data_IF_914254247334
#
_entry.id   IF_914254247334
#
_cell.length_a   1.000
_cell.length_b   1.000
_cell.length_c   1.000
_cell.angle_alpha   90.00
_cell.angle_beta   90.00
_cell.angle_gamma   90.00
#
_symmetry.space_group_name_H-M   'P 1'
#
loop_
_entity.id
_entity.type
_entity.pdbx_description
1 polymer ?
#
# COMPACT_ATOMS: atom_id res chain seq x y z
N UNK A 1 -15.94 -3.82 29.00
CA UNK A 1 -15.14 -5.00 29.20
C UNK A 1 -15.86 -6.16 28.72
N UNK A 2 -17.47 -6.42 28.91
CA UNK A 2 -17.67 -7.82 29.32
C UNK A 2 -18.03 -7.93 27.64
N UNK A 3 -18.58 -6.62 27.17
CA UNK A 3 -19.16 -7.36 25.63
C UNK A 3 -18.27 -7.53 24.51
N UNK A 4 -17.08 -6.96 25.06
CA UNK A 4 -15.79 -7.77 23.74
C UNK A 4 -15.46 -8.88 24.05
N UNK A 5 -15.45 -9.30 25.34
CA UNK A 5 -15.25 -10.99 25.67
C UNK A 5 -16.84 -11.58 24.86
N UNK A 6 -17.94 -11.32 24.97
CA UNK A 6 -19.20 -12.00 24.49
C UNK A 6 -19.22 -11.51 23.23
N UNK A 7 -18.58 -10.71 22.19
CA UNK A 7 -18.17 -10.73 20.41
C UNK A 7 -17.16 -11.53 20.35
N UNK A 8 -15.47 -11.96 21.27
CA UNK A 8 -14.82 -12.87 20.89
C UNK A 8 -15.71 -14.18 21.34
N UNK A 9 -16.01 -14.68 21.94
CA UNK A 9 -17.35 -16.16 22.60
C UNK A 9 -17.73 -16.38 21.03
N UNK A 10 -18.61 -15.76 20.48
CA UNK A 10 -19.61 -15.98 19.59
C UNK A 10 -18.78 -15.99 18.36
N UNK A 11 -18.19 -14.96 17.66
CA UNK A 11 -17.23 -15.65 17.14
C UNK A 11 -16.09 -16.57 17.28
N UNK A 12 -15.96 -17.21 17.76
CA UNK A 12 -15.48 -18.18 17.89
C UNK A 12 -16.48 -19.60 17.92
N UNK A 13 -17.38 -19.43 18.37
CA UNK A 13 -18.81 -20.21 17.98
C UNK A 13 -19.02 -20.25 16.54
N UNK A 14 -19.04 -19.64 15.96
CA UNK A 14 -19.04 -19.08 14.28
C UNK A 14 -17.67 -19.93 13.74
N UNK A 15 -16.85 -19.73 14.02
CA UNK A 15 -15.71 -20.13 13.43
C UNK A 15 -15.21 -21.35 13.61
N UNK A 16 -15.65 -22.07 14.96
CA UNK A 16 -16.16 -23.67 15.19
C UNK A 16 -16.70 -24.42 13.85
N UNK A 17 -17.97 -23.47 13.72
CA UNK A 17 -18.97 -23.87 12.72
C UNK A 17 -18.03 -24.24 11.56
N UNK A 18 -16.82 -23.62 10.94
CA UNK A 18 -16.15 -23.75 9.32
C UNK A 18 -15.32 -24.76 9.98
N UNK A 19 -14.96 -25.79 11.01
CA UNK A 19 -14.20 -26.75 11.35
C UNK A 19 -14.61 -27.91 10.24
N UNK A 20 -16.09 -28.34 9.90
CA UNK A 20 -16.54 -29.56 9.47
C UNK A 20 -16.23 -29.29 7.86
N UNK A 21 -16.12 -27.95 7.41
CA UNK A 21 -16.08 -27.75 6.23
C UNK A 21 -14.45 -27.37 5.90
N UNK A 22 -13.54 -27.41 6.93
CA UNK A 22 -11.92 -27.26 6.63
C UNK A 22 -11.89 -28.92 6.63
N UNK A 23 -12.27 -29.45 7.52
CA UNK A 23 -11.95 -31.25 7.33
C UNK A 23 -12.12 -32.06 6.13
N UNK A 24 -13.70 -32.04 6.14
CA UNK A 24 -14.12 -32.14 4.53
C UNK A 24 -13.31 -31.65 3.31
N UNK A 25 -12.92 -30.57 3.15
CA UNK A 25 -12.53 -29.70 2.17
C UNK A 25 -10.69 -30.30 2.06
N UNK A 26 -10.03 -30.67 2.99
CA UNK A 26 -8.44 -31.43 2.97
C UNK A 26 -8.92 -32.87 3.18
N UNK A 27 -10.07 -33.53 3.09
CA UNK A 27 -10.07 -34.85 2.97
C UNK A 27 -10.97 -35.16 1.23
N UNK A 28 -11.28 -34.33 0.89
CA UNK A 28 -11.28 -34.04 -0.33
C UNK A 28 -10.57 -34.14 -1.32
N UNK A 29 -10.09 -33.01 -1.24
CA UNK A 29 -8.95 -32.42 -2.23
C UNK A 29 -7.54 -33.36 -1.77
N UNK A 30 -7.58 -34.34 -1.03
CA UNK A 30 -6.73 -35.32 -0.75
C UNK A 30 -7.03 -36.26 -1.78
N UNK A 31 -8.49 -37.25 -1.42
CA UNK A 31 -8.66 -37.72 -2.68
C UNK A 31 -8.34 -37.71 -4.36
N UNK A 32 -8.82 -36.11 -4.18
CA UNK A 32 -8.66 -35.73 -5.57
C UNK A 32 -7.47 -35.45 -6.35
N UNK A 33 -6.50 -34.94 -5.49
CA UNK A 33 -4.56 -35.39 -6.27
C UNK A 33 -4.47 -36.63 -6.18
N UNK A 34 -4.81 -37.55 -5.24
CA UNK A 34 -4.74 -39.08 -5.78
C UNK A 34 -4.91 -39.53 -7.03
N UNK A 35 -5.93 -38.89 -7.52
CA UNK A 35 -6.64 -39.30 -8.35
C UNK A 35 -6.68 -38.79 -9.90
N UNK A 36 -5.64 -37.67 -9.90
CA UNK A 36 -5.42 -36.59 -11.18
C UNK A 36 -4.04 -37.46 -12.04
N UNK A 37 -3.33 -38.08 -11.43
CA UNK A 37 -2.54 -39.12 -12.17
C UNK A 37 -3.30 -40.16 -13.34
N UNK A 38 -4.50 -40.72 -12.65
CA UNK A 38 -5.40 -41.39 -13.63
C UNK A 38 -5.93 -41.20 -15.22
N UNK A 39 -6.49 -39.51 -15.42
CA UNK A 39 -7.06 -38.72 -15.99
C UNK A 39 -8.57 -39.47 -15.93
N UNK A 40 -8.98 -39.25 -15.13
CA UNK A 40 -10.85 -40.12 -14.55
C UNK A 40 -11.64 -39.03 -15.17
N UNK A 41 -12.27 -38.98 -16.30
CA UNK A 41 -13.42 -38.46 -16.40
C UNK A 41 -14.21 -37.94 -15.48
N UNK A 42 -14.98 -36.69 -15.33
CA UNK A 42 -16.00 -36.30 -14.12
C UNK A 42 -16.89 -37.43 -13.80
N UNK A 43 -17.86 -38.46 -14.97
CA UNK A 43 -18.51 -39.85 -14.81
C UNK A 43 -17.82 -40.39 -13.92
N UNK A 44 -16.70 -40.78 -14.12
CA UNK A 44 -15.75 -42.09 -13.31
C UNK A 44 -15.27 -41.49 -11.30
N UNK A 45 -15.51 -40.18 -11.25
CA UNK A 45 -15.47 -39.37 -10.39
C UNK A 45 -16.28 -39.86 -9.60
N UNK A 46 -17.63 -39.08 -10.41
CA UNK A 46 -18.75 -39.45 -9.52
C UNK A 46 -19.59 -40.86 -9.68
N UNK A 47 -19.47 -42.23 -10.23
CA UNK A 47 -19.10 -43.48 -10.31
C UNK A 47 -17.93 -43.88 -9.14
N UNK A 48 -17.49 -43.39 -8.52
CA UNK A 48 -16.26 -43.68 -6.93
C UNK A 48 -16.98 -43.80 -6.06
N UNK A 49 -16.49 -44.88 -6.11
CA UNK A 49 -17.68 -45.54 -4.22
C UNK A 49 -16.84 -44.65 -2.99
N UNK A 50 -15.93 -44.71 -3.28
CA UNK A 50 -15.00 -43.91 -1.71
C UNK A 50 -15.20 -42.19 -2.06
N UNK A 51 -14.76 -41.77 -3.02
CA UNK A 51 -15.56 -40.16 -3.41
C UNK A 51 -17.33 -40.02 -2.74
N UNK A 52 -18.15 -41.09 -3.48
CA UNK A 52 -19.42 -40.63 -3.41
C UNK A 52 -19.61 -41.04 -1.83
N UNK A 53 -19.31 -42.11 -0.78
CA UNK A 53 -18.96 -42.16 0.36
C UNK A 53 -18.45 -41.11 1.06
N UNK A 54 -17.45 -40.53 0.79
CA UNK A 54 -17.20 -38.99 1.56
C UNK A 54 -18.19 -38.01 1.47
N UNK A 55 -18.50 -37.75 0.06
CA UNK A 55 -19.21 -36.86 -0.10
C UNK A 55 -20.61 -36.84 0.55
N UNK A 56 -20.93 -38.15 0.59
CA UNK A 56 -22.24 -38.42 1.60
C UNK A 56 -22.29 -38.01 2.72
N UNK A 57 -21.32 -38.52 3.33
CA UNK A 57 -21.11 -38.29 4.96
C UNK A 57 -21.12 -37.32 5.37
N UNK A 58 -20.38 -36.11 4.60
CA UNK A 58 -20.29 -34.84 4.83
C UNK A 58 -21.68 -34.11 4.16
N UNK A 59 -22.49 -34.61 3.25
CA UNK A 59 -23.61 -34.01 3.07
C UNK A 59 -24.75 -34.19 4.19
N UNK A 60 -24.68 -35.43 4.88
CA UNK A 60 -25.73 -35.94 5.91
C UNK A 60 -25.14 -34.86 7.09
N UNK A 61 -24.11 -34.36 6.90
CA UNK A 61 -23.30 -33.73 8.50
C UNK A 61 -24.06 -32.52 7.96
N UNK A 62 -23.63 -32.24 7.28
CA UNK A 62 -24.15 -30.41 6.44
C UNK A 62 -25.15 -30.54 6.86
N UNK A 63 -26.59 -31.73 6.41
CA UNK A 63 -27.84 -31.02 6.80
C UNK A 63 -28.06 -31.03 8.04
N UNK A 64 -27.32 -32.19 8.61
CA UNK A 64 -28.12 -32.13 9.92
C UNK A 64 -28.01 -31.04 10.82
N UNK A 65 -26.67 -30.10 10.61
CA UNK A 65 -26.05 -28.92 11.04
C UNK A 65 -27.03 -27.50 10.21
N UNK A 66 -27.61 -27.88 9.49
CA UNK A 66 -28.36 -26.91 8.95
C UNK A 66 -30.12 -26.97 9.18
N UNK A 67 -30.27 -28.22 9.33
CA UNK A 67 -31.51 -28.64 10.30
C UNK A 67 -31.50 -27.89 11.76
N UNK A 68 -30.24 -28.22 12.32
CA UNK A 68 -30.67 -27.37 13.87
C UNK A 68 -29.94 -26.23 13.81
N UNK A 69 -30.36 -25.65 12.75
CA UNK A 69 -29.75 -24.02 12.45
C UNK A 69 -28.23 -23.96 13.07
N UNK A 70 -27.63 -24.14 12.13
CA UNK A 70 -25.91 -23.86 12.27
C UNK A 70 -25.96 -23.19 10.53
N UNK A 71 -24.69 -22.49 10.78
CA UNK A 71 -24.58 -21.53 9.87
C UNK A 71 -25.10 -20.47 9.21
N UNK A 72 -25.64 -19.84 10.28
CA UNK A 72 -26.42 -19.06 10.51
C UNK A 72 -25.49 -17.20 9.72
N UNK A 73 -24.74 -17.59 9.55
CA UNK A 73 -23.75 -16.32 8.91
C UNK A 73 -23.18 -16.69 7.62
N UNK A 74 -23.37 -17.64 7.53
CA UNK A 74 -23.54 -18.25 5.48
C UNK A 74 -24.42 -17.43 4.78
N UNK A 75 -23.96 -16.73 3.40
CA UNK A 75 -24.81 -16.44 2.79
C UNK A 75 -25.99 -17.61 2.13
N UNK A 76 -26.97 -17.22 1.88
CA UNK A 76 -28.18 -18.07 1.07
C UNK A 76 -27.58 -18.75 -0.23
N UNK A 77 -26.44 -17.75 -1.03
CA UNK A 77 -26.18 -18.22 -1.83
C UNK A 77 -24.87 -19.30 -1.90
N UNK A 78 -24.40 -19.24 -0.98
CA UNK A 78 -22.68 -20.10 -0.46
C UNK A 78 -23.97 -21.42 -0.04
N UNK A 79 -24.71 -21.27 0.66
CA UNK A 79 -25.75 -22.66 1.12
C UNK A 79 -26.29 -23.64 0.14
N UNK A 80 -27.03 -22.84 -0.71
CA UNK A 80 -27.66 -23.49 -2.30
C UNK A 80 -26.89 -23.75 -3.17
N UNK A 81 -25.79 -23.26 -3.62
CA UNK A 81 -24.35 -23.83 -4.28
C UNK A 81 -24.06 -24.46 -3.77
N UNK A 82 -23.65 -25.05 -2.19
CA UNK A 82 -23.06 -26.24 -1.21
C UNK A 82 -24.21 -27.43 -1.75
N UNK A 83 -25.30 -27.12 -1.57
CA UNK A 83 -26.08 -28.12 -1.26
C UNK A 83 -26.48 -28.70 -3.19
N UNK A 84 -26.42 -28.12 -4.03
CA UNK A 84 -26.50 -28.32 -5.41
C UNK A 84 -25.39 -29.10 -5.83
N UNK A 85 -24.17 -28.49 -5.71
CA UNK A 85 -23.18 -29.09 -5.74
C UNK A 85 -22.46 -30.58 -5.07
N UNK A 86 -22.82 -30.40 -3.95
CA UNK A 86 -23.28 -32.00 -3.22
C UNK A 86 -24.09 -33.13 -3.79
N UNK A 87 -24.89 -32.70 -4.50
CA UNK A 87 -26.05 -33.23 -5.35
C UNK A 87 -25.79 -33.55 -6.70
N UNK A 88 -25.41 -32.46 -7.59
CA UNK A 88 -24.20 -32.96 -8.55
C UNK A 88 -23.16 -33.90 -8.58
N UNK A 89 -22.04 -33.75 -7.70
CA UNK A 89 -20.93 -34.57 -7.54
C UNK A 89 -21.16 -35.86 -6.95
N UNK A 90 -22.39 -36.32 -6.68
CA UNK A 90 -22.91 -37.68 -6.24
C UNK A 90 -23.74 -38.34 -7.07
N UNK A 91 -23.96 -37.64 -8.99
CA UNK A 91 -24.75 -38.03 -9.49
C UNK A 91 -25.77 -38.03 -9.23
N UNK A 92 -26.78 -37.53 -8.20
CA UNK A 92 -28.08 -37.08 -7.72
C UNK A 92 -28.59 -36.18 -8.75
N UNK A 93 -28.35 -35.30 -9.56
CA UNK A 93 -28.60 -34.42 -10.84
C UNK A 93 -27.76 -34.53 -11.99
N UNK A 94 -28.60 -34.38 -13.17
CA UNK A 94 -28.35 -34.67 -14.23
C UNK A 94 -27.22 -33.37 -14.39
N UNK A 95 -25.70 -34.21 -15.02
CA UNK A 95 -24.98 -32.71 -15.42
C UNK A 95 -25.17 -31.93 -16.40
N UNK A 96 -26.25 -32.49 -17.34
CA UNK A 96 -26.28 -30.97 -18.32
C UNK A 96 -27.30 -30.03 -17.35
N UNK A 97 -27.82 -29.92 -16.65
CA UNK A 97 -28.34 -28.86 -15.92
C UNK A 97 -27.67 -28.33 -15.01
N UNK A 98 -26.51 -29.01 -14.65
CA UNK A 98 -24.92 -28.38 -14.19
C UNK A 98 -24.45 -26.42 -14.37
N UNK A 99 -25.08 -26.71 -16.38
CA UNK A 99 -24.39 -25.47 -16.98
C UNK A 99 -25.78 -24.27 -16.57
N UNK A 100 -26.85 -25.02 -16.14
CA UNK A 100 -28.15 -23.50 -16.04
C UNK A 100 -27.72 -22.56 -14.75
N UNK A 101 -27.36 -24.13 -13.98
CA UNK A 101 -27.62 -23.69 -12.29
C UNK A 101 -26.48 -22.97 -11.74
N UNK A 102 -25.10 -22.99 -13.11
CA UNK A 102 -23.81 -22.35 -12.63
C UNK A 102 -23.74 -21.43 -13.42
N UNK A 103 -23.47 -20.40 -13.75
CA UNK A 103 -23.25 -19.31 -15.35
C UNK A 103 -21.62 -19.13 -14.98
N UNK A 104 -20.90 -19.95 -16.36
CA UNK A 104 -19.97 -19.85 -15.97
C UNK A 104 -19.24 -18.80 -17.16
N UNK A 105 -18.32 -17.30 -16.46
CA UNK A 105 -17.67 -16.39 -17.47
C UNK A 105 -16.47 -16.70 -18.11
N UNK A 106 -16.25 -17.24 -17.52
CA UNK A 106 -14.58 -17.97 -17.48
C UNK A 106 -14.21 -19.98 -18.47
N UNK A 107 -15.52 -20.87 -18.55
CA UNK A 107 -14.71 -21.70 -19.01
C UNK A 107 -15.59 -23.04 -17.95
N UNK A 108 -15.55 -23.64 -18.22
CA UNK A 108 -16.00 -25.56 -17.64
C UNK A 108 -15.03 -25.66 -16.64
N UNK A 109 -15.76 -25.16 -15.27
CA UNK A 109 -15.39 -25.81 -14.10
C UNK A 109 -16.13 -27.22 -14.13
N UNK A 110 -15.48 -28.15 -13.79
CA UNK A 110 -16.02 -29.45 -13.02
C UNK A 110 -17.32 -29.32 -11.73
N UNK A 111 -18.62 -30.06 -11.36
CA UNK A 111 -18.82 -29.60 -10.03
C UNK A 111 -17.66 -29.79 -8.64
N UNK A 112 -16.80 -30.42 -9.04
CA UNK A 112 -15.63 -30.68 -7.89
C UNK A 112 -15.15 -29.87 -7.73
N UNK A 113 -14.25 -29.38 -8.80
CA UNK A 113 -13.70 -27.81 -8.99
C UNK A 113 -14.34 -26.39 -7.92
N UNK A 114 -15.86 -26.70 -8.91
CA UNK A 114 -16.75 -25.60 -7.81
C UNK A 114 -17.41 -25.95 -6.38
N UNK A 115 -17.09 -27.55 -6.30
CA UNK A 115 -17.08 -27.53 -4.52
C UNK A 115 -15.95 -27.29 -3.84
N UNK A 116 -14.78 -27.48 -4.46
CA UNK A 116 -13.83 -26.75 -3.45
C UNK A 116 -13.98 -25.00 -3.34
N UNK A 117 -14.31 -24.63 -4.22
CA UNK A 117 -14.37 -23.39 -4.30
C UNK A 117 -14.98 -22.15 -3.36
N UNK A 118 -16.37 -23.45 -3.22
CA UNK A 118 -17.74 -22.94 -2.58
C UNK A 118 -17.13 -23.27 -0.91
N UNK A 119 -16.72 -24.40 -0.99
CA UNK A 119 -15.75 -24.76 0.14
C UNK A 119 -15.11 -23.59 1.19
N UNK A 120 -14.22 -23.30 -0.27
CA UNK A 120 -13.29 -21.91 0.49
C UNK A 120 -14.26 -20.51 0.75
N UNK A 121 -15.05 -20.41 0.36
CA UNK A 121 -15.86 -19.13 0.26
C UNK A 121 -16.81 -19.75 1.68
N UNK A 122 -17.47 -20.70 1.90
CA UNK A 122 -18.05 -20.64 3.34
C UNK A 122 -16.81 -20.79 4.52
N UNK A 123 -15.85 -21.54 4.10
CA UNK A 123 -14.69 -21.39 5.26
C UNK A 123 -14.44 -19.75 5.78
N UNK A 124 -14.23 -19.12 4.80
CA UNK A 124 -13.92 -17.89 4.59
C UNK A 124 -15.03 -16.68 5.13
N UNK A 125 -16.28 -17.00 5.05
CA UNK A 125 -17.09 -16.75 5.48
C UNK A 125 -17.83 -16.65 7.29
N UNK A 126 -17.34 -18.18 7.40
CA UNK A 126 -17.50 -18.68 8.85
C UNK A 126 -15.93 -17.84 9.47
N UNK A 127 -15.02 -17.59 8.76
CA UNK A 127 -13.64 -16.94 9.73
C UNK A 127 -13.75 -15.76 9.64
N UNK A 128 -14.23 -15.01 9.20
CA UNK A 128 -14.40 -13.59 9.07
C UNK A 128 -14.64 -12.98 10.25
N UNK A 129 -16.01 -13.12 11.01
CA UNK A 129 -15.77 -12.29 12.24
C UNK A 129 -14.87 -12.35 13.16
N UNK A 130 -14.15 -14.02 13.42
CA UNK A 130 -12.53 -14.38 14.15
C UNK A 130 -11.43 -13.50 14.31
N UNK A 131 -11.57 -13.37 12.52
CA UNK A 131 -10.22 -12.76 12.16
C UNK A 131 -10.71 -11.12 12.05
N UNK A 132 -11.84 -10.60 11.52
CA UNK A 132 -11.86 -9.09 12.17
C UNK A 132 -11.56 -8.85 13.75
N UNK A 133 -12.15 -9.25 14.97
CA UNK A 133 -11.85 -9.51 15.94
C UNK A 133 -10.44 -9.96 16.20
N UNK A 134 -9.77 -10.50 15.59
CA UNK A 134 -8.21 -10.61 15.88
C UNK A 134 -7.30 -9.31 14.74
N UNK A 135 -7.75 -9.31 13.82
CA UNK A 135 -7.39 -8.13 13.06
C UNK A 135 -7.37 -6.64 14.21
N UNK A 136 -8.78 -6.42 14.96
CA UNK A 136 -9.05 -5.71 15.86
C UNK A 136 -8.41 -5.83 16.90
N UNK A 137 -7.69 -6.92 17.62
CA UNK A 137 -6.84 -6.83 18.52
C UNK A 137 -5.56 -7.17 17.74
N UNK A 138 -5.07 -7.22 16.69
CA UNK A 138 -3.82 -6.93 16.49
C UNK A 138 -3.30 -5.51 16.44
N UNK A 139 -4.31 -4.60 15.90
CA UNK A 139 -4.54 -3.16 15.90
C UNK A 139 -4.22 -2.26 17.09
N UNK A 140 -4.98 -3.17 17.92
CA UNK A 140 -5.09 -2.73 19.77
C UNK A 140 -4.08 -3.09 20.07
N UNK A 141 -3.25 -4.05 20.34
CA UNK A 141 -2.50 -4.63 20.51
C UNK A 141 -0.79 -4.50 20.42
N UNK A 142 -0.73 -3.80 19.19
CA UNK A 142 0.35 -3.08 18.48
C UNK A 142 0.14 -1.21 18.58
N UNK A 143 -1.04 -1.17 18.30
CA UNK A 143 -1.74 0.49 18.48
C UNK A 143 -1.26 0.82 20.15
N UNK A 144 -0.98 0.24 20.98
CA UNK A 144 -0.55 0.81 22.27
C UNK A 144 0.94 0.70 22.22
N UNK A 145 1.37 0.38 21.82
CA UNK A 145 3.05 0.63 22.20
C UNK A 145 3.53 0.87 20.69
N UNK A 146 2.72 1.97 19.78
CA UNK A 146 3.37 2.71 19.37
C UNK A 146 2.67 4.10 19.77
N UNK A 147 2.82 4.40 20.44
CA UNK A 147 2.93 5.95 20.48
C UNK A 147 3.53 6.68 19.23
N UNK A 148 2.27 6.67 18.06
CA UNK A 148 2.81 7.82 16.72
C UNK A 148 4.03 8.72 17.58
N UNK A 149 4.93 8.39 17.02
CA UNK A 149 6.25 9.37 17.39
C UNK A 149 5.42 10.70 17.00
N UNK A 150 5.02 11.86 17.99
CA UNK A 150 4.44 12.81 17.42
C UNK A 150 5.48 13.33 16.03
N UNK A 151 4.84 13.65 14.91
CA UNK A 151 5.54 14.06 14.07
C UNK A 151 6.43 15.32 14.18
N UNK A 152 7.59 15.63 14.82
CA UNK A 152 8.20 16.81 15.35
C UNK A 152 9.42 17.12 14.45
N UNK A 153 9.67 18.02 14.56
CA UNK A 153 10.90 18.56 14.03
C UNK A 153 10.74 19.97 12.80
N UNK A 154 11.43 20.82 13.12
CA UNK A 154 11.62 22.19 12.26
C UNK A 154 10.84 21.72 10.82
N UNK A 155 10.52 21.43 9.94
CA UNK A 155 9.73 21.24 8.88
C UNK A 155 8.34 20.86 9.41
N UNK A 156 7.82 20.02 10.17
CA UNK A 156 6.42 20.04 10.85
C UNK A 156 5.85 21.09 11.63
N UNK A 157 7.37 21.65 12.21
CA UNK A 157 6.56 22.96 13.61
C UNK A 157 6.36 23.92 12.75
N UNK A 158 7.57 24.48 11.19
CA UNK A 158 6.86 25.15 10.70
C UNK A 158 5.89 25.36 9.96
N UNK A 159 5.35 23.94 9.37
CA UNK A 159 4.16 24.41 9.21
C UNK A 159 2.88 24.21 9.73
N UNK A 160 3.04 23.62 10.81
CA UNK A 160 2.37 24.33 12.58
C UNK A 160 2.06 25.90 12.39
N UNK A 161 3.09 26.40 12.50
CA UNK A 161 3.32 27.70 12.71
C UNK A 161 2.76 28.69 11.33
N UNK A 162 2.04 28.17 10.04
CA UNK A 162 1.50 28.21 9.34
C UNK A 162 -0.21 27.93 8.67
N UNK A 163 -0.56 27.07 10.15
CA UNK A 163 -2.08 26.78 10.33
C UNK A 163 -2.04 25.59 8.81
N UNK A 164 -0.73 24.52 8.90
CA UNK A 164 -0.17 23.36 8.22
C UNK A 164 -0.10 22.42 9.05
N UNK A 165 -0.40 20.97 9.25
CA UNK A 165 -0.86 19.89 9.80
C UNK A 165 0.81 19.11 8.96
N UNK A 166 1.00 18.11 9.48
CA UNK A 166 1.20 16.66 8.56
C UNK A 166 -0.01 15.94 7.87
N UNK A 167 -0.63 15.91 8.38
CA UNK A 167 -2.67 15.91 7.36
C UNK A 167 -2.46 16.21 5.71
N UNK A 168 -2.23 17.70 5.59
CA UNK A 168 -2.17 18.26 4.54
C UNK A 168 -1.23 17.53 3.44
N UNK A 169 -0.63 16.50 3.72
CA UNK A 169 0.24 16.28 2.59
C UNK A 169 -0.31 14.53 2.63
N UNK A 170 0.47 13.58 1.64
CA UNK A 170 -0.04 12.47 1.11
C UNK A 170 0.72 11.64 2.21
N UNK A 171 0.41 10.18 2.82
CA UNK A 171 1.11 9.45 3.89
C UNK A 171 2.93 9.39 3.46
N UNK A 172 2.94 9.13 1.82
CA UNK A 172 4.46 8.82 1.54
C UNK A 172 5.04 10.55 1.24
N UNK A 173 4.64 11.28 1.45
CA UNK A 173 5.36 12.71 2.29
C UNK A 173 5.35 13.05 3.19
N UNK A 174 4.36 12.65 4.21
CA UNK A 174 4.97 12.71 5.41
C UNK A 174 6.20 11.85 5.74
N UNK A 175 6.42 10.51 5.10
CA UNK A 175 7.39 9.77 5.51
C UNK A 175 8.93 10.53 4.87
N UNK A 176 8.31 10.66 3.42
CA UNK A 176 9.76 11.90 3.12
C UNK A 176 10.53 13.03 4.10
N UNK A 177 9.51 13.65 3.83
CA UNK A 177 9.77 15.05 5.18
C UNK A 177 10.33 14.60 6.45
N UNK A 178 9.87 13.54 7.16
CA UNK A 178 10.66 13.05 8.36
C UNK A 178 12.04 12.59 8.54
N UNK A 179 12.14 11.63 7.30
CA UNK A 179 13.07 11.03 6.86
C UNK A 179 14.29 11.98 6.66
N UNK A 180 13.79 13.08 5.91
CA UNK A 180 15.22 14.27 5.44
C UNK A 180 15.44 15.17 6.62
N UNK A 181 14.70 15.57 7.33
CA UNK A 181 14.59 16.56 8.68
C UNK A 181 16.24 16.39 9.14
N UNK A 182 16.79 14.96 9.46
CA UNK A 182 18.17 15.24 10.25
C UNK A 182 19.62 15.48 9.08
N UNK A 183 19.08 15.47 7.68
CA UNK A 183 19.83 15.94 6.60
C UNK A 183 20.06 17.70 7.14
N UNK A 184 18.52 18.28 7.49
CA UNK A 184 18.52 19.96 7.96
C UNK A 184 19.01 20.69 9.11
N UNK A 185 19.96 20.97 8.58
CA UNK A 185 20.74 22.21 9.96
C UNK A 185 19.58 23.24 10.63
N UNK A 186 19.18 23.93 9.41
CA UNK A 186 18.93 25.12 9.27
C UNK A 186 17.24 25.21 8.42
N UNK A 187 16.46 25.65 8.67
CA UNK A 187 15.35 26.76 7.86
C UNK A 187 15.39 27.92 7.77
N UNK A 188 15.85 28.40 6.83
CA UNK A 188 16.42 29.81 7.03
C UNK A 188 15.29 30.77 6.17
N UNK A 189 14.23 30.33 5.95
CA UNK A 189 13.16 31.19 5.05
C UNK A 189 12.00 30.46 4.20
N UNK A 190 10.35 30.55 4.19
CA UNK A 190 9.81 30.18 3.42
C UNK A 190 9.04 31.19 2.54
N UNK A 191 8.18 30.45 1.63
CA UNK A 191 7.55 31.15 1.13
C UNK A 191 6.15 29.80 0.44
N UNK A 192 5.12 30.25 0.97
CA UNK A 192 3.95 29.82 0.74
C UNK A 192 3.17 30.35 -0.12
N UNK A 193 2.93 29.62 -0.81
CA UNK A 193 1.88 29.78 -2.72
C UNK A 193 0.91 29.09 -2.54
N UNK A 194 -0.53 30.09 -2.75
CA UNK A 194 -1.79 29.48 -3.32
C UNK A 194 -1.88 28.90 -5.09
N UNK A 195 -2.47 27.84 -5.37
CA UNK A 195 -2.44 27.63 -6.83
C UNK A 195 -4.21 27.68 -7.12
N UNK A 196 -4.50 28.04 -8.04
CA UNK A 196 -5.74 28.32 -8.83
C UNK A 196 -5.68 27.62 -9.86
N UNK A 197 -6.68 27.65 -10.06
CA UNK A 197 -7.29 26.91 -12.05
C UNK A 197 -6.98 25.91 -12.17
N UNK A 198 -6.99 24.74 -10.91
CA UNK A 198 -6.56 23.17 -11.34
C UNK A 198 -8.06 22.43 -12.50
N UNK A 199 -7.53 21.86 -12.99
CA UNK A 199 -8.75 20.66 -13.61
C UNK A 199 -9.73 20.18 -12.78
N UNK A 200 -10.80 19.54 -13.23
CA UNK A 200 -11.79 18.64 -12.11
C UNK A 200 -10.59 17.24 -11.78
N UNK A 201 -9.64 17.04 -12.13
CA UNK A 201 -9.19 15.83 -11.40
C UNK A 201 -7.98 16.54 -10.58
N UNK A 202 -8.15 17.96 -10.59
CA UNK A 202 -7.24 18.69 -9.59
C UNK A 202 -5.89 18.83 -10.39
N UNK A 203 -5.42 18.52 -11.51
CA UNK A 203 -3.99 18.56 -12.36
C UNK A 203 -4.01 19.97 -12.79
N UNK A 204 -2.53 20.85 -13.11
CA UNK A 204 -2.99 21.98 -14.01
C UNK A 204 -2.91 21.83 -15.11
N UNK A 205 -3.91 22.82 -15.50
CA UNK A 205 -4.28 23.70 -16.80
C UNK A 205 -3.64 24.55 -17.26
N UNK A 206 -3.37 25.14 -18.60
CA UNK A 206 -3.10 26.32 -18.79
C UNK A 206 -3.52 27.26 -18.45
N UNK A 207 -4.98 27.31 -17.55
CA UNK A 207 -4.97 28.53 -16.62
C UNK A 207 -4.73 28.54 -15.31
N UNK A 208 -4.15 27.49 -15.27
CA UNK A 208 -3.39 27.09 -13.58
C UNK A 208 -2.71 28.20 -13.25
N UNK A 209 -2.97 29.34 -12.35
CA UNK A 209 -2.06 30.38 -11.40
C UNK A 209 -1.25 30.04 -9.88
N UNK A 210 -0.24 30.51 -10.06
CA UNK A 210 0.31 30.22 -8.66
C UNK A 210 0.17 31.91 -8.00
N UNK A 211 0.02 32.33 -6.89
CA UNK A 211 0.08 33.48 -5.98
C UNK A 211 1.38 33.56 -4.77
N UNK A 212 2.00 34.24 -4.42
CA UNK A 212 2.41 34.40 -3.08
C UNK A 212 1.45 34.61 -1.84
N UNK A 213 1.20 33.90 -0.90
CA UNK A 213 0.16 34.01 -0.03
C UNK A 213 1.25 34.70 1.57
N UNK A 214 2.02 34.01 2.00
CA UNK A 214 3.11 34.53 2.74
C UNK A 214 4.65 34.48 2.60
N UNK A 215 5.38 34.87 3.49
CA UNK A 215 6.89 34.82 3.05
C UNK A 215 7.51 35.00 4.65
N UNK A 216 8.43 34.13 5.09
CA UNK A 216 9.39 34.31 6.38
C UNK A 216 10.75 34.31 5.77
N UNK A 217 11.67 34.96 6.83
CA UNK A 217 13.14 34.77 6.62
C UNK A 217 13.75 35.16 5.64
N UNK A 218 14.86 34.38 5.06
CA UNK A 218 15.22 34.80 3.80
C UNK A 218 14.56 35.14 2.68
N UNK A 219 13.67 34.71 2.72
CA UNK A 219 12.54 35.20 1.67
C UNK A 219 11.81 36.37 1.47
N UNK A 220 11.49 37.31 2.80
CA UNK A 220 11.19 38.32 2.55
C UNK A 220 11.95 39.13 1.95
N UNK A 221 12.93 39.15 1.42
CA UNK A 221 13.89 40.09 0.62
C UNK A 221 14.14 39.55 -0.64
N UNK A 222 13.46 38.40 -0.98
CA UNK A 222 13.87 37.93 -2.32
C UNK A 222 12.89 38.43 -3.56
N UNK A 223 12.98 38.68 -4.54
CA UNK A 223 12.52 38.92 -5.78
C UNK A 223 11.44 37.90 -6.70
N UNK A 224 9.85 37.47 -6.55
CA UNK A 224 9.83 36.16 -7.52
C UNK A 224 8.92 37.46 -8.30
N UNK A 225 8.73 36.06 -9.46
CA UNK A 225 7.93 36.69 -10.36
C UNK A 225 6.07 36.11 -9.64
N UNK A 226 6.25 35.62 -8.27
CA UNK A 226 4.79 35.13 -7.94
C UNK A 226 4.69 36.07 -6.90
N UNK A 227 5.03 37.19 -7.07
CA UNK A 227 4.44 38.87 -6.69
C UNK A 227 3.11 38.96 -6.56
N UNK A 228 2.89 38.97 -8.23
CA UNK A 228 1.96 38.97 -8.34
C UNK A 228 1.47 37.27 -9.07
N UNK A 229 -0.05 37.25 -9.23
CA UNK A 229 -0.56 36.05 -9.32
C UNK A 229 0.10 36.26 -10.92
N UNK A 230 0.91 34.79 -11.20
CA UNK A 230 1.60 34.20 -12.51
C UNK A 230 0.77 32.85 -12.96
N UNK A 231 0.97 32.69 -13.95
CA UNK A 231 0.47 31.26 -14.69
C UNK A 231 1.37 30.15 -13.84
N UNK A 232 1.59 29.07 -13.62
CA UNK A 232 1.76 27.91 -12.82
C UNK A 232 2.69 27.04 -13.63
N UNK A 233 4.07 27.08 -13.63
CA UNK A 233 5.13 26.87 -14.58
C UNK A 233 6.25 25.95 -13.97
N UNK A 234 6.67 25.14 -14.77
CA UNK A 234 8.53 24.55 -14.43
C UNK A 234 8.08 23.92 -13.07
N UNK A 235 9.35 23.60 -12.80
CA UNK A 235 8.85 22.36 -11.31
C UNK A 235 8.03 22.63 -10.38
N UNK A 236 7.77 23.55 -10.12
CA UNK A 236 6.14 23.95 -9.18
C UNK A 236 5.23 23.34 -9.86
N UNK A 237 4.94 23.47 -11.20
CA UNK A 237 4.03 22.70 -12.17
C UNK A 237 3.93 21.11 -12.13
N UNK A 238 5.21 20.89 -12.23
CA UNK A 238 5.47 18.91 -11.80
C UNK A 238 5.07 18.92 -10.62
N UNK A 239 5.47 19.49 -9.20
CA UNK A 239 4.95 19.24 -8.02
C UNK A 239 3.57 19.13 -7.96
N UNK A 240 2.84 20.13 -8.57
CA UNK A 240 1.51 19.73 -8.75
C UNK A 240 0.82 18.64 -9.22
N UNK A 241 0.95 18.43 -10.34
CA UNK A 241 0.65 17.56 -11.10
C UNK A 241 1.34 16.41 -10.87
N UNK A 242 2.46 15.51 -9.99
CA UNK A 242 3.03 14.35 -9.77
C UNK A 242 2.43 14.15 -8.07
N UNK A 243 2.44 15.58 -7.22
CA UNK A 243 1.88 15.46 -5.50
C UNK A 243 3.05 15.05 -4.65
N UNK A 244 4.31 14.80 -5.42
CA UNK A 244 5.34 14.70 -4.57
C UNK A 244 6.13 15.40 -4.09
N UNK A 245 6.60 15.34 -3.12
CA UNK A 245 7.97 16.03 -2.49
C UNK A 245 8.99 16.38 -3.34
N UNK A 246 9.58 18.08 -3.43
CA UNK A 246 10.44 17.57 -4.08
C UNK A 246 11.71 18.61 -3.26
N UNK A 247 12.86 17.97 -3.23
CA UNK A 247 14.66 17.90 -2.41
C UNK A 247 15.47 18.44 -3.71
N UNK A 248 15.82 19.74 -3.76
CA UNK A 248 16.79 20.39 -4.73
C UNK A 248 17.45 21.79 -4.89
N UNK A 249 17.71 22.26 -5.80
CA UNK A 249 18.22 23.32 -6.16
C UNK A 249 16.95 23.91 -6.60
N UNK A 250 16.98 25.28 -6.35
CA UNK A 250 16.39 26.49 -7.50
C UNK A 250 17.08 26.72 -8.40
N UNK A 251 16.59 26.20 -9.75
CA UNK A 251 16.88 26.56 -10.83
C UNK A 251 17.40 27.87 -11.45
N UNK A 252 16.75 29.02 -10.44
CA UNK A 252 17.23 30.59 -10.85
C UNK A 252 18.44 31.17 -9.85
N UNK A 253 18.23 30.50 -9.22
CA UNK A 253 19.40 31.14 -7.66
C UNK A 253 20.14 30.11 -7.22
N UNK A 254 19.91 29.08 -7.61
CA UNK A 254 20.64 27.79 -6.96
C UNK A 254 20.21 27.06 -5.80
N UNK A 255 19.82 28.18 -5.38
CA UNK A 255 19.34 27.97 -3.93
C UNK A 255 18.52 26.52 -3.41
N UNK A 256 19.59 26.24 -1.98
CA UNK A 256 18.25 24.87 -1.11
C UNK A 256 17.04 24.70 -1.00
N UNK A 257 16.35 24.07 -1.57
CA UNK A 257 14.95 24.21 -1.65
C UNK A 257 14.67 23.08 -1.38
N UNK A 258 14.06 22.45 -0.30
CA UNK A 258 12.19 21.89 0.12
C UNK A 258 11.16 22.61 -0.77
N UNK A 259 9.57 21.79 -1.48
CA UNK A 259 9.22 22.41 -2.02
C UNK A 259 7.71 21.10 -1.46
N UNK A 260 6.96 21.49 -0.72
CA UNK A 260 5.70 20.46 0.03
C UNK A 260 4.95 20.88 -0.65
N UNK A 261 4.19 20.00 -1.17
CA UNK A 261 2.38 19.52 -1.89
C UNK A 261 1.60 19.68 -0.83
N UNK A 262 0.26 20.88 -0.10
CA UNK A 262 -0.19 20.72 0.11
C UNK A 262 -1.77 20.75 0.38
N UNK A 263 -2.50 20.10 0.86
CA UNK A 263 -3.81 20.19 0.09
C UNK A 263 -4.36 21.20 1.51
N UNK A 264 -5.66 21.77 1.17
CA UNK A 264 -5.95 22.63 2.16
C UNK A 264 -7.78 22.84 1.79
N UNK A 265 -8.43 22.45 2.64
CA UNK A 265 -9.72 22.82 2.38
C UNK A 265 -10.69 21.79 1.15
N UNK A 266 -9.61 20.90 0.38
CA UNK A 266 -9.63 20.61 -0.75
C UNK A 266 -9.39 18.97 -1.02
N UNK A 267 -9.41 18.36 -1.70
CA UNK A 267 -8.55 16.95 -2.23
C UNK A 267 -7.37 17.06 -2.90
N UNK A 268 -7.39 18.08 -3.53
CA UNK A 268 -6.33 19.06 -4.44
C UNK A 268 -5.39 19.68 -3.76
N UNK A 269 -3.98 19.72 -4.72
CA UNK A 269 -2.99 20.58 -3.83
C UNK A 269 -3.32 22.07 -4.20
N UNK A 270 -3.63 22.49 -3.36
CA UNK A 270 -4.00 24.01 -3.14
C UNK A 270 -3.01 24.97 -2.62
N UNK A 271 -1.75 24.29 -2.50
CA UNK A 271 -0.55 24.96 -1.83
C UNK A 271 0.91 24.43 -1.88
N UNK A 272 1.49 25.19 -2.79
CA UNK A 272 3.18 24.80 -2.26
C UNK A 272 3.53 25.42 -0.70
N UNK A 273 4.06 24.82 -0.05
CA UNK A 273 5.34 25.71 0.66
C UNK A 273 6.58 25.14 0.53
N UNK A 274 7.14 26.32 -0.11
CA UNK A 274 8.95 25.65 -0.55
C UNK A 274 9.73 26.68 0.85
N UNK A 275 10.41 25.69 1.12
CA UNK A 275 11.37 26.30 2.07
C UNK A 275 12.95 26.38 1.53
N UNK A 276 13.60 27.52 2.20
CA UNK A 276 15.20 27.37 2.41
C UNK A 276 16.02 26.84 3.24
N UNK A 277 16.34 26.00 2.74
CA UNK A 277 17.27 24.88 3.88
C UNK A 277 18.78 25.31 3.48
N UNK A 278 19.68 24.34 4.73
CA UNK A 278 20.90 24.54 4.85
C UNK A 278 21.20 22.65 5.37
N UNK A 279 22.19 22.22 4.91
CA UNK A 279 21.91 21.20 5.21
C UNK A 279 23.71 20.85 5.78
N UNK A 280 23.31 19.82 6.65
CA UNK A 280 24.50 19.53 7.64
C UNK A 280 25.44 18.46 6.99
N UNK A 281 26.23 19.30 6.58
CA UNK A 281 27.46 18.47 5.62
C UNK A 281 27.76 17.86 7.05
N UNK A 282 28.34 18.08 8.08
CA UNK A 282 28.28 17.26 9.01
C UNK A 282 28.15 15.52 9.34
N UNK A 283 26.68 15.29 8.97
CA UNK A 283 26.17 14.64 9.04
C UNK A 283 26.81 12.78 8.95
N UNK A 284 26.94 12.15 10.01
CA UNK A 284 27.35 10.84 9.84
C UNK A 284 27.15 9.91 8.34
N UNK A 285 28.20 9.18 8.26
CA UNK A 285 27.68 8.49 6.83
C UNK A 285 26.12 7.43 6.81
N UNK A 286 26.33 7.01 7.63
CA UNK A 286 25.17 5.76 8.72
C UNK A 286 24.04 6.89 7.85
N UNK A 287 24.20 8.08 8.26
CA UNK A 287 22.95 8.87 8.85
C UNK A 287 22.74 9.50 7.19
N UNK A 288 23.17 9.70 6.47
CA UNK A 288 23.48 10.30 4.50
C UNK A 288 23.00 9.04 4.56
N UNK A 289 23.11 7.86 4.49
CA UNK A 289 22.64 6.73 3.75
C UNK A 289 20.37 6.78 3.96
N UNK A 290 20.57 6.76 5.62
CA UNK A 290 19.33 6.70 6.22
C UNK A 290 17.90 8.03 5.84
N UNK A 291 18.93 9.73 5.61
CA UNK A 291 18.09 10.16 4.50
C UNK A 291 17.94 10.33 3.38
N UNK A 292 19.07 9.67 2.74
CA UNK A 292 18.26 9.48 0.95
C UNK A 292 17.65 8.28 0.97
N UNK A 293 17.28 7.39 1.76
CA UNK A 293 15.76 6.47 1.58
C UNK A 293 16.10 5.74 0.32
N UNK A 294 15.12 5.55 -0.35
CA UNK A 294 15.44 4.90 -1.85
C UNK A 294 16.75 5.49 -2.71
N UNK A 295 16.72 6.81 -2.72
CA UNK A 295 17.39 7.14 -3.82
C UNK A 295 19.14 6.90 -3.78
N UNK A 296 19.25 6.19 -2.52
CA UNK A 296 20.88 5.49 -1.75
C UNK A 296 20.59 4.13 -2.78
N UNK A 297 19.77 3.66 -2.64
CA UNK A 297 20.50 2.03 -3.78
C UNK A 297 19.86 2.80 -5.11
N UNK A 298 19.50 4.29 -5.92
CA UNK A 298 19.57 3.84 -7.10
C UNK A 298 21.16 4.11 -7.61
N UNK A 299 21.66 4.96 -6.39
CA UNK A 299 23.20 5.46 -6.61
C UNK A 299 23.85 3.90 -6.31
N UNK A 300 23.69 3.47 -5.34
CA UNK A 300 24.39 1.96 -5.55
C UNK A 300 24.18 1.11 -6.64
N UNK A 301 23.07 1.27 -7.35
CA UNK A 301 22.93 0.23 -8.42
C UNK A 301 23.54 0.76 -9.51
N UNK A 302 23.38 2.11 -9.83
CA UNK A 302 24.40 2.48 -11.00
C UNK A 302 25.75 2.50 -10.89
N UNK A 303 26.38 2.25 -9.66
CA UNK A 303 27.70 2.70 -9.50
C UNK A 303 28.69 1.20 -9.27
N UNK A 304 27.37 0.16 -9.28
CA UNK A 304 27.36 -1.35 -9.33
C UNK A 304 27.67 -1.76 -11.15
N UNK A 305 26.60 -0.96 -11.91
CA UNK A 305 27.25 -1.23 -13.63
C UNK A 305 28.29 -0.94 -13.57
N UNK A 306 29.25 -0.40 -13.14
CA UNK A 306 30.30 0.00 -13.61
C UNK A 306 31.55 -1.26 -13.39
N UNK A 307 30.94 -1.85 -12.17
CA UNK A 307 32.00 -3.30 -11.94
C UNK A 307 32.64 -2.71 -10.31
N UNK A 308 32.75 -1.36 -9.89
CA UNK A 308 33.02 -0.97 -8.68
C UNK A 308 32.50 -1.60 -7.40
N UNK A 309 33.04 -2.10 -6.50
CA UNK A 309 32.94 -2.92 -5.31
C UNK A 309 31.99 -1.64 -4.20
N UNK A 310 30.89 -1.37 -4.39
CA UNK A 310 30.18 -0.63 -3.00
C UNK A 310 30.61 -0.60 -2.33
N UNK A 311 31.27 1.19 -2.14
CA UNK A 311 31.78 1.61 -0.33
C UNK A 311 30.65 2.53 0.42
N UNK A 312 30.35 2.81 1.16
CA UNK A 312 29.73 3.96 1.71
C UNK A 312 30.47 5.29 1.83
N UNK A 313 31.92 4.95 1.78
CA UNK A 313 32.62 6.38 2.13
C UNK A 313 32.41 7.49 0.93
N UNK A 314 31.78 6.81 -0.35
CA UNK A 314 31.67 7.59 -1.28
C UNK A 314 30.51 8.57 -1.18
N UNK A 315 29.70 8.54 -0.65
CA UNK A 315 28.54 9.39 0.15
C UNK A 315 28.93 10.22 0.72
N UNK A 316 30.69 10.32 1.71
CA UNK A 316 31.42 11.65 2.34
C UNK A 316 31.69 12.15 1.56
N UNK A 317 32.36 11.71 0.33
CA UNK A 317 32.99 12.64 -0.44
C UNK A 317 32.21 13.51 -1.37
N UNK A 318 30.76 13.40 -1.22
CA UNK A 318 29.86 13.77 -2.01
C UNK A 318 28.52 14.86 -0.99
N UNK A 319 28.79 16.36 -1.17
CA UNK A 319 28.08 17.27 -0.68
C UNK A 319 26.49 16.82 -0.34
N UNK A 320 25.67 16.60 0.52
CA UNK A 320 24.81 16.33 0.41
C UNK A 320 23.64 17.24 -0.27
N UNK A 321 23.71 18.38 -0.25
CA UNK A 321 23.20 19.26 -1.69
C UNK A 321 23.36 18.50 -2.31
N UNK A 322 24.54 17.86 -3.63
CA UNK A 322 24.38 17.34 -4.70
C UNK A 322 23.68 15.79 -4.69
N UNK A 323 24.12 15.05 -3.42
CA UNK A 323 23.20 14.10 -3.31
C UNK A 323 22.10 13.77 -3.23
N UNK A 324 21.27 14.84 -2.78
CA UNK A 324 19.72 14.96 -3.03
C UNK A 324 19.55 15.68 -4.37
N UNK A 325 20.29 16.65 -5.08
CA UNK A 325 19.64 17.31 -6.27
C UNK A 325 20.52 16.70 -7.62
N UNK A 326 21.61 16.09 -7.97
CA UNK A 326 22.13 15.74 -9.08
C UNK A 326 21.68 14.56 -9.88
N UNK A 327 21.36 14.42 -11.02
CA UNK A 327 21.10 13.12 -11.45
C UNK A 327 21.93 11.79 -11.06
N UNK A 328 21.46 10.89 -10.69
CA UNK A 328 22.24 9.50 -10.66
C UNK A 328 23.04 8.90 -10.99
N UNK A 329 23.06 9.32 -12.34
CA UNK A 329 24.13 9.08 -13.59
C UNK A 329 25.03 10.02 -13.37
N UNK A 330 24.87 11.25 -13.34
CA UNK A 330 26.17 12.55 -12.72
C UNK A 330 27.03 11.66 -11.39
N UNK A 331 26.28 11.39 -10.49
CA UNK A 331 26.82 10.54 -9.33
C UNK A 331 27.53 9.27 -9.43
N UNK A 332 27.26 8.89 -9.99
CA UNK A 332 27.68 7.39 -9.99
C UNK A 332 29.02 7.65 -11.24
N UNK A 333 28.83 8.12 -12.09
CA UNK A 333 30.05 8.97 -12.45
C UNK A 333 31.29 9.59 -11.91
N UNK A 334 30.84 10.11 -11.31
CA UNK A 334 31.78 11.10 -10.60
C UNK A 334 32.33 10.19 -8.85
N UNK A 335 31.72 9.05 -9.19
CA UNK A 335 32.19 7.86 -8.03
C UNK A 335 33.21 6.64 -8.88
N UNK A 336 32.77 6.53 -10.12
CA UNK A 336 33.63 5.89 -10.88
C UNK A 336 34.72 6.55 -11.33
N UNK A 337 35.20 7.78 -11.43
CA UNK A 337 36.17 8.43 -11.71
C UNK A 337 37.35 8.56 -10.27
N UNK A 338 36.57 8.32 -9.21
CA UNK A 338 37.21 8.46 -7.84
C UNK A 338 37.97 6.98 -7.46
N UNK A 339 37.09 6.12 -8.40
CA UNK A 339 37.78 4.10 -7.83
C UNK A 339 38.77 4.34 -9.26
N UNK A 340 38.71 4.51 -10.09
CA UNK A 340 39.30 4.42 -11.21
C UNK A 340 41.18 5.50 -10.96
N UNK A 341 40.90 6.38 -9.70
CA UNK A 341 41.99 6.77 -9.94
C UNK A 341 42.70 6.63 -8.25
N UNK A 342 42.29 5.55 -7.78
CA UNK A 342 42.67 4.71 -7.09
C UNK A 342 43.48 3.28 -7.09
N UNK A 343 43.30 3.02 -8.44
CA UNK A 343 44.01 1.89 -9.20
C UNK A 343 45.28 2.48 -9.86
#
# INVERSE_FOLDING_TARGET
MAGHLWGYYAALAIDKEAQIFREFRGRLSYELTHRIPGNLSILDMIADASLHRLINQFYILFNTHRQNNAFTELSSGTIVDLLLLLKYTTGRLPLRDFEQDFKNEKGHFSPFELLDISLGKAIDELARPIDAIRHQAKTVTVGTSRKEKELAGMVFDLMDSLDFSAKNLIHRDILTVNRIQPAIAAVRGHTLYRISGLDEQGNPSTNSMIAIQSRGGVALGMKSRADQPTSLMGVKRTIVSTGHVYIGKGQADGALIVILPLRSGTEFISHLLLLHVEYDESLPIGKRKEVLGYRYNDIKNLVNEYNIRWDDHYLGKINLSDLFSKPVDILAGQIHQWAASQE
#
